data_IF_077208667899
#
_entry.id   IF_077208667899
#
_cell.length_a   1.000
_cell.length_b   1.000
_cell.length_c   1.000
_cell.angle_alpha   90.00
_cell.angle_beta   90.00
_cell.angle_gamma   90.00
#
_symmetry.space_group_name_H-M   'P 1'
#
loop_
_entity.id
_entity.type
_entity.pdbx_description
1 polymer ?
#
# COMPACT_ATOMS: atom_id res chain seq x y z
N UNK A 1 48.22 -48.27 -7.96
CA UNK A 1 47.73 -46.81 -6.92
C UNK A 1 47.89 -46.05 -7.03
N UNK A 2 46.84 -45.85 -7.46
CA UNK A 2 46.30 -44.01 -7.89
C UNK A 2 45.14 -43.56 -7.33
N UNK A 3 45.81 -42.34 -6.58
CA UNK A 3 44.96 -41.68 -5.87
C UNK A 3 44.44 -40.78 -6.93
N UNK A 4 43.09 -40.49 -6.82
CA UNK A 4 42.16 -39.15 -7.39
C UNK A 4 42.54 -37.52 -6.74
N UNK A 5 42.78 -36.95 -7.69
CA UNK A 5 42.97 -35.47 -7.29
C UNK A 5 41.69 -34.94 -7.12
N UNK A 6 41.60 -33.73 -6.28
CA UNK A 6 40.09 -32.88 -6.17
C UNK A 6 39.75 -32.43 -7.38
N UNK A 7 38.57 -32.70 -7.32
CA UNK A 7 38.10 -32.02 -9.07
C UNK A 7 38.05 -29.98 -7.95
N UNK A 8 38.62 -29.24 -9.14
CA UNK A 8 38.77 -27.78 -9.00
C UNK A 8 37.39 -27.43 -9.26
N UNK A 9 36.56 -26.71 -8.06
CA UNK A 9 35.29 -26.01 -8.37
C UNK A 9 35.46 -24.91 -9.56
N UNK A 10 34.99 -24.88 -10.35
CA UNK A 10 35.33 -23.96 -11.65
C UNK A 10 34.51 -22.13 -10.82
N UNK A 11 35.76 -21.19 -10.70
CA UNK A 11 35.09 -20.30 -10.79
C UNK A 11 34.02 -19.60 -11.76
N UNK A 12 33.41 -19.69 -12.66
CA UNK A 12 32.83 -19.11 -12.88
C UNK A 12 31.03 -19.20 -12.45
N UNK A 13 30.82 -20.47 -11.46
CA UNK A 13 29.48 -20.50 -11.01
C UNK A 13 29.31 -19.75 -9.88
N UNK A 14 30.27 -19.35 -9.38
CA UNK A 14 30.25 -17.94 -8.19
C UNK A 14 29.98 -16.46 -9.07
N UNK A 15 30.77 -16.90 -9.86
CA UNK A 15 30.19 -15.18 -10.77
C UNK A 15 28.98 -14.95 -11.19
N UNK A 16 28.56 -16.02 -11.98
CA UNK A 16 27.01 -15.89 -12.11
C UNK A 16 26.04 -15.52 -11.20
N UNK A 17 26.36 -16.57 -9.79
CA UNK A 17 25.71 -16.14 -9.12
C UNK A 17 25.87 -15.05 -8.17
N UNK A 18 26.55 -13.89 -7.99
CA UNK A 18 27.24 -12.23 -7.45
C UNK A 18 26.67 -11.76 -8.77
N UNK A 19 26.27 -11.82 -9.80
CA UNK A 19 25.45 -10.84 -11.12
C UNK A 19 24.43 -11.11 -10.89
N UNK A 20 23.63 -12.27 -10.82
CA UNK A 20 22.45 -12.61 -10.63
C UNK A 20 21.55 -12.10 -9.36
N UNK A 21 22.34 -12.53 -8.28
CA UNK A 21 22.15 -11.49 -7.03
C UNK A 21 22.20 -9.94 -6.99
N UNK A 22 23.33 -9.61 -7.36
CA UNK A 22 23.40 -8.36 -7.67
C UNK A 22 22.24 -7.07 -8.62
N UNK A 23 22.05 -8.07 -9.78
CA UNK A 23 20.70 -7.39 -10.24
C UNK A 23 19.56 -7.38 -9.73
N UNK A 24 19.20 -8.67 -9.31
CA UNK A 24 17.96 -8.75 -8.17
C UNK A 24 18.00 -7.63 -6.92
N UNK A 25 19.25 -7.50 -6.57
CA UNK A 25 18.92 -6.44 -5.08
C UNK A 25 19.04 -4.91 -5.92
N UNK A 26 19.56 -4.88 -7.12
CA UNK A 26 19.35 -3.22 -7.81
C UNK A 26 17.74 -3.28 -8.30
N UNK A 27 17.38 -3.94 -8.90
CA UNK A 27 15.96 -3.98 -8.80
C UNK A 27 15.06 -4.36 -8.13
N UNK A 28 14.78 -5.05 -6.68
CA UNK A 28 14.24 -4.53 -5.40
C UNK A 28 14.73 -3.31 -4.80
N UNK A 29 15.86 -2.71 -5.00
CA UNK A 29 15.95 -1.57 -4.65
C UNK A 29 15.37 -0.39 -5.06
N UNK A 30 15.02 -0.32 -6.49
CA UNK A 30 14.33 0.51 -7.30
C UNK A 30 12.36 0.59 -7.57
N UNK A 31 12.45 -0.72 -7.00
CA UNK A 31 10.81 -1.16 -6.86
C UNK A 31 10.64 -0.28 -5.85
N UNK A 32 11.54 -0.71 -4.60
CA UNK A 32 11.50 0.32 -3.08
C UNK A 32 11.63 1.41 -3.07
N UNK A 33 12.15 1.81 -3.66
CA UNK A 33 12.13 3.27 -4.03
C UNK A 33 11.02 4.01 -4.72
N UNK A 34 10.45 3.32 -5.56
CA UNK A 34 9.50 3.85 -6.42
C UNK A 34 7.98 3.74 -5.58
N UNK A 35 7.71 2.23 -4.76
CA UNK A 35 6.71 2.32 -3.46
C UNK A 35 6.77 3.49 -2.53
N UNK A 36 8.03 4.18 -2.41
CA UNK A 36 8.08 5.04 -1.19
C UNK A 36 7.80 6.28 -1.56
N UNK A 37 8.22 6.25 -2.86
CA UNK A 37 7.36 7.65 -3.87
C UNK A 37 6.48 7.57 -3.60
N UNK A 38 5.44 6.48 -3.81
CA UNK A 38 3.98 6.14 -4.54
C UNK A 38 3.74 6.65 -2.99
N UNK A 39 3.86 6.34 -1.72
CA UNK A 39 3.69 6.29 -0.43
C UNK A 39 3.74 7.93 0.06
N UNK A 40 4.42 8.45 -0.72
CA UNK A 40 4.71 9.89 0.11
C UNK A 40 3.85 10.72 -1.13
N UNK A 41 3.78 10.52 -2.13
CA UNK A 41 2.67 11.13 -3.14
C UNK A 41 1.40 11.05 -2.52
N UNK A 42 1.01 9.86 -2.09
CA UNK A 42 -0.47 9.40 -1.69
C UNK A 42 -0.55 10.22 -0.50
N UNK A 43 0.24 10.17 0.49
CA UNK A 43 0.46 11.07 1.85
C UNK A 43 -0.14 12.48 2.12
N UNK A 44 1.15 12.98 0.86
CA UNK A 44 1.13 14.35 0.48
C UNK A 44 -0.22 15.05 0.05
N UNK A 45 -0.57 13.92 -0.99
CA UNK A 45 -2.25 14.29 -1.46
C UNK A 45 -3.22 14.87 -0.58
N UNK A 46 -2.96 13.54 0.33
CA UNK A 46 -4.25 13.44 1.71
C UNK A 46 -3.89 14.73 2.58
N UNK A 47 -2.25 14.67 2.59
CA UNK A 47 -2.15 15.87 3.79
C UNK A 47 -2.36 17.44 2.77
N UNK A 48 -2.59 17.32 1.86
CA UNK A 48 -2.86 18.65 1.43
C UNK A 48 -1.22 19.92 1.32
N UNK A 49 -0.27 18.55 1.74
CA UNK A 49 0.89 19.08 1.45
C UNK A 49 1.77 19.70 -0.07
N UNK A 50 1.46 20.68 -0.49
CA UNK A 50 1.72 21.50 -1.74
C UNK A 50 0.34 22.39 -1.97
N UNK A 51 -0.54 22.85 -0.98
CA UNK A 51 -1.41 23.46 -1.76
C UNK A 51 -3.01 23.28 -1.65
N UNK A 52 -3.91 24.23 -1.41
CA UNK A 52 -5.59 23.70 -1.19
C UNK A 52 -6.12 23.27 -2.49
N UNK A 53 -6.52 21.84 -1.68
CA UNK A 53 -7.23 21.27 -3.25
C UNK A 53 -8.72 22.34 -3.45
N UNK A 54 -8.39 21.96 -4.68
CA UNK A 54 -10.04 23.29 -5.37
C UNK A 54 -11.12 22.97 -4.35
N UNK A 55 -11.71 24.04 -3.95
CA UNK A 55 -13.20 24.00 -3.50
C UNK A 55 -14.03 24.34 -4.12
N UNK A 56 -13.76 24.00 -5.35
CA UNK A 56 -14.87 24.16 -6.67
C UNK A 56 -14.99 23.00 -7.18
N UNK A 57 -15.99 22.72 -7.77
CA UNK A 57 -16.42 21.65 -9.18
C UNK A 57 -15.88 22.36 -10.43
N UNK A 58 -14.66 21.26 -10.89
CA UNK A 58 -14.14 22.25 -12.30
C UNK A 58 -12.68 22.21 -12.36
N UNK A 59 -12.02 22.60 -11.44
CA UNK A 59 -10.76 22.88 -11.07
C UNK A 59 -10.19 21.23 -11.07
N UNK A 60 -8.74 21.12 -11.70
CA UNK A 60 -7.92 19.72 -11.67
C UNK A 60 -7.60 19.65 -10.40
N UNK A 61 -7.52 18.25 -9.50
CA UNK A 61 -7.05 18.17 -8.81
C UNK A 61 -5.64 18.75 -8.55
N UNK A 62 -4.85 18.71 -7.45
CA UNK A 62 -3.36 19.09 -7.60
C UNK A 62 -2.72 17.87 -7.92
N UNK A 63 -1.79 17.97 -8.54
CA UNK A 63 -0.83 17.01 -9.26
C UNK A 63 -0.73 15.49 -8.71
N UNK A 64 -0.33 15.56 -7.27
CA UNK A 64 -0.08 14.30 -6.62
C UNK A 64 -1.44 13.60 -6.05
N UNK A 65 -2.89 14.37 -6.50
CA UNK A 65 -3.99 13.92 -6.09
C UNK A 65 -4.53 13.36 -6.86
N UNK A 66 -3.84 13.10 -8.40
CA UNK A 66 -4.88 12.67 -9.72
C UNK A 66 -4.68 11.07 -9.85
N UNK A 67 -5.63 10.37 -9.66
CA UNK A 67 -6.42 8.89 -9.38
C UNK A 67 -6.20 8.52 -8.39
N UNK A 68 -6.25 9.57 -7.39
CA UNK A 68 -6.31 8.03 -5.81
C UNK A 68 -7.61 7.59 -5.70
N UNK A 69 -8.25 8.08 -6.80
CA UNK A 69 -9.64 7.46 -6.20
C UNK A 69 -10.03 6.12 -7.40
N UNK A 70 -9.45 5.96 -8.45
CA UNK A 70 -9.01 5.31 -9.64
C UNK A 70 -8.57 4.02 -9.28
N UNK A 71 -7.71 4.09 -8.49
CA UNK A 71 -6.58 2.82 -7.97
C UNK A 71 -7.37 1.52 -7.47
N UNK A 72 -8.56 2.12 -6.53
CA UNK A 72 -9.41 1.22 -6.63
C UNK A 72 -10.44 0.45 -7.35
N UNK A 73 -10.14 1.03 -8.26
CA UNK A 73 -10.70 0.44 -9.57
C UNK A 73 -10.17 -0.30 -10.27
N UNK A 74 -8.79 0.11 -11.00
CA UNK A 74 -7.84 -0.01 -11.37
C UNK A 74 -7.42 -1.84 -11.54
N UNK A 75 -7.70 -2.52 -9.86
CA UNK A 75 -7.53 -3.80 -9.75
C UNK A 75 -8.87 -4.68 -10.20
N UNK A 76 -10.07 -3.98 -10.40
CA UNK A 76 -11.44 -4.45 -11.24
C UNK A 76 -11.28 -4.66 -12.48
N UNK A 77 -10.13 -4.36 -13.60
CA UNK A 77 -9.83 -4.80 -14.63
C UNK A 77 -8.88 -5.67 -14.98
N UNK A 78 -8.46 -6.42 -14.25
CA UNK A 78 -7.61 -7.74 -13.88
C UNK A 78 -8.42 -8.60 -13.67
N UNK A 79 -7.92 -10.22 -13.76
CA UNK A 79 -9.21 -11.15 -13.64
C UNK A 79 -7.90 -12.04 -12.92
N UNK A 80 -8.34 -13.10 -11.84
CA UNK A 80 -8.10 -14.32 -11.34
C UNK A 80 -6.63 -13.59 -10.20
N UNK A 81 -5.69 -14.87 -10.52
CA UNK A 81 -4.39 -14.25 -9.87
C UNK A 81 -4.08 -13.19 -9.73
N UNK A 82 -3.83 -12.47 -11.05
CA UNK A 82 -3.35 -10.87 -11.39
C UNK A 82 -3.74 -10.03 -10.40
N UNK A 83 -5.83 -10.14 -10.46
CA UNK A 83 -6.21 -9.19 -9.36
C UNK A 83 -6.27 -9.82 -7.95
N UNK A 84 -6.28 -10.38 -7.50
CA UNK A 84 -5.49 -10.53 -6.11
C UNK A 84 -4.27 -9.98 -5.61
N UNK A 85 -3.53 -10.63 -6.88
CA UNK A 85 -1.92 -9.60 -6.23
C UNK A 85 -1.84 -8.08 -6.94
N UNK A 86 -2.75 -7.56 -7.42
CA UNK A 86 -3.17 -6.16 -7.42
C UNK A 86 -3.60 -5.62 -5.86
N UNK A 87 -4.44 -6.22 -5.66
CA UNK A 87 -5.59 -6.03 -4.16
C UNK A 87 -4.50 -5.89 -3.39
N UNK A 88 -4.09 -7.09 -2.99
CA UNK A 88 -2.97 -7.00 -1.99
C UNK A 88 -1.69 -6.38 -1.83
N UNK A 89 -1.38 -5.74 -3.25
CA UNK A 89 -0.27 -4.75 -3.18
C UNK A 89 -0.48 -3.36 -3.09
N UNK A 90 -1.83 -3.08 -3.16
CA UNK A 90 -2.81 -1.68 -3.40
C UNK A 90 -2.69 -1.91 -1.66
N UNK A 91 -3.06 -2.60 -0.77
CA UNK A 91 -3.52 -2.85 0.53
C UNK A 91 -2.67 -2.66 1.37
N UNK A 92 -1.23 -2.96 0.96
CA UNK A 92 -0.18 -2.62 1.39
C UNK A 92 0.90 -2.03 1.57
N UNK A 93 0.35 -0.81 -0.16
CA UNK A 93 0.77 0.47 -0.39
C UNK A 93 -0.19 1.68 0.98
N UNK A 94 -1.41 1.60 0.65
CA UNK A 94 -2.10 2.14 1.32
C UNK A 94 -2.04 1.44 3.12
N UNK A 95 -1.27 0.60 3.62
CA UNK A 95 -1.01 0.28 5.27
C UNK A 95 0.22 1.09 5.25
N UNK A 96 1.18 1.07 3.90
CA UNK A 96 2.34 1.96 4.46
C UNK A 96 1.93 3.99 4.33
N UNK A 97 0.80 3.97 3.94
CA UNK A 97 0.80 5.48 3.80
C UNK A 97 -0.29 6.12 5.23
N UNK A 98 -1.07 5.39 5.69
CA UNK A 98 -1.32 4.61 7.09
C UNK A 98 -0.25 4.96 8.01
N UNK A 99 0.77 4.49 7.81
CA UNK A 99 2.23 4.52 8.66
C UNK A 99 2.66 5.96 8.78
N UNK A 100 2.98 6.27 7.60
CA UNK A 100 3.03 7.78 7.42
C UNK A 100 2.83 8.63 7.56
N UNK A 101 1.40 8.71 7.71
CA UNK A 101 0.53 10.08 8.20
C UNK A 101 0.31 9.85 9.29
N UNK A 102 0.19 8.58 10.53
CA UNK A 102 0.53 8.19 11.81
C UNK A 102 1.46 9.61 12.55
N UNK A 103 2.80 9.73 12.33
CA UNK A 103 3.19 10.81 13.36
C UNK A 103 2.29 12.33 12.85
N UNK A 104 2.15 12.87 11.91
CA UNK A 104 1.35 13.41 11.31
C UNK A 104 0.55 13.91 12.14
N UNK A 105 -0.58 12.71 12.30
CA UNK A 105 -1.86 12.60 13.57
C UNK A 105 -1.43 13.06 14.89
N UNK A 106 -0.66 12.18 15.52
CA UNK A 106 -0.07 11.87 16.76
C UNK A 106 0.02 12.83 16.81
N UNK A 107 1.22 14.17 16.47
CA UNK A 107 1.17 15.36 16.75
C UNK A 107 0.32 16.62 16.39
N UNK A 108 -0.75 16.47 16.21
CA UNK A 108 -2.14 17.26 15.45
C UNK A 108 -2.85 17.01 16.58
N UNK A 109 -2.90 15.94 17.00
CA UNK A 109 -4.01 15.72 18.34
C UNK A 109 -3.29 15.68 19.30
N UNK A 110 -2.30 15.64 19.61
CA UNK A 110 -1.48 15.68 20.83
C UNK A 110 -1.60 14.20 21.84
N UNK A 111 -1.72 13.23 20.84
CA UNK A 111 -2.19 11.91 21.65
C UNK A 111 -1.60 10.61 20.83
N UNK A 112 -0.51 10.96 20.88
CA UNK A 112 0.34 9.55 20.41
C UNK A 112 -0.23 8.07 20.19
N UNK A 113 0.03 8.05 21.57
CA UNK A 113 -0.95 6.42 21.74
C UNK A 113 -2.18 6.09 21.98
N UNK A 114 -3.42 6.84 21.42
CA UNK A 114 -4.25 6.92 21.27
C UNK A 114 -4.62 6.88 19.78
N UNK A 115 -3.68 7.38 18.48
CA UNK A 115 -3.34 7.60 17.49
C UNK A 115 -3.05 5.93 16.82
N UNK A 116 -2.22 5.53 17.35
CA UNK A 116 -1.28 4.09 17.29
C UNK A 116 -2.24 3.28 17.76
N UNK A 117 -2.74 3.03 18.74
CA UNK A 117 -4.02 2.40 18.99
C UNK A 117 -5.25 2.11 18.04
N UNK A 118 -5.71 3.20 17.88
CA UNK A 118 -6.78 3.01 16.60
C UNK A 118 -6.18 3.03 15.81
N UNK A 119 -5.35 2.82 14.78
CA UNK A 119 -4.88 2.60 13.59
C UNK A 119 -4.34 0.84 13.98
N UNK A 120 -3.89 0.66 15.05
CA UNK A 120 -3.85 -1.28 15.33
C UNK A 120 -5.55 -1.95 15.27
N UNK A 121 -6.45 -0.67 16.07
CA UNK A 121 -7.90 -1.43 16.11
C UNK A 121 -8.45 -1.59 14.32
N UNK A 122 -8.16 -0.62 13.83
CA UNK A 122 -8.99 -0.58 12.16
C UNK A 122 -8.21 -1.36 11.91
N UNK A 123 -6.76 -2.24 11.64
CA UNK A 123 -6.17 -2.94 10.90
C UNK A 123 -7.14 -4.72 10.88
N UNK A 124 -7.36 -4.32 12.73
CA UNK A 124 -7.94 -5.58 13.14
C UNK A 124 -9.46 -5.57 12.47
N UNK A 125 -10.07 -4.66 13.04
CA UNK A 125 -11.86 -4.59 12.88
C UNK A 125 -11.81 -4.54 11.20
N UNK A 126 -11.17 -3.85 10.09
CA UNK A 126 -11.12 -4.09 8.69
C UNK A 126 -11.83 -4.97 8.31
N UNK A 127 -10.33 -6.32 8.30
CA UNK A 127 -10.90 -7.46 8.37
C UNK A 127 -12.45 -8.23 8.49
N UNK A 128 -12.15 -8.25 9.48
CA UNK A 128 -13.81 -8.36 10.29
C UNK A 128 -15.43 -7.54 9.46
N UNK A 129 -15.13 -6.11 9.66
CA UNK A 129 -15.98 -5.80 8.97
C UNK A 129 -16.74 -6.01 7.38
N UNK A 130 -15.12 -6.51 6.47
CA UNK A 130 -15.55 -7.21 5.61
C UNK A 130 -16.37 -8.33 5.35
N UNK A 131 -15.65 -9.08 6.32
CA UNK A 131 -16.52 -10.15 6.54
C UNK A 131 -18.15 -10.44 6.60
N UNK A 132 -18.10 -9.24 7.55
CA UNK A 132 -19.71 -9.36 7.65
C UNK A 132 -20.42 -8.37 6.63
N UNK A 133 -19.49 -7.73 5.78
CA UNK A 133 -20.73 -7.38 4.96
C UNK A 133 -20.64 -8.25 4.32
N UNK A 134 -19.78 -9.27 3.55
CA UNK A 134 -19.98 -10.08 2.85
C UNK A 134 -21.11 -11.48 3.03
N UNK A 135 -21.05 -11.47 4.27
CA UNK A 135 -22.51 -12.42 4.90
C UNK A 135 -24.07 -11.57 4.94
N UNK A 136 -24.12 -10.27 5.08
CA UNK A 136 -25.30 -9.74 5.09
C UNK A 136 -25.21 -9.60 3.43
N UNK A 137 -25.07 -10.18 2.28
CA UNK A 137 -25.56 -10.01 0.79
C UNK A 137 -25.24 -9.08 -0.24
N UNK A 138 -23.90 -8.15 0.24
CA UNK A 138 -23.48 -7.62 -0.25
C UNK A 138 -22.36 -8.30 -0.93
N UNK A 139 -22.32 -8.96 -2.14
CA UNK A 139 -21.66 -9.48 -3.28
C UNK A 139 -21.18 -10.81 -2.40
N UNK A 140 -21.77 -11.70 -1.91
CA UNK A 140 -21.23 -12.82 -1.49
C UNK A 140 -20.74 -14.02 -2.57
N UNK A 141 -21.11 -13.69 -3.58
CA UNK A 141 -20.66 -14.26 -4.72
C UNK A 141 -19.40 -14.01 -5.71
N UNK A 142 -18.95 -12.92 -5.00
CA UNK A 142 -17.72 -12.33 -5.90
C UNK A 142 -16.73 -12.74 -4.47
N UNK A 143 -15.76 -14.09 -5.40
CA UNK A 143 -14.81 -13.90 -4.47
C UNK A 143 -13.68 -12.63 -4.41
N UNK A 144 -13.71 -11.69 -4.90
CA UNK A 144 -12.72 -10.65 -4.76
C UNK A 144 -13.52 -9.72 -4.19
N UNK A 145 -14.95 -9.43 -3.28
CA UNK A 145 -15.23 -8.76 -2.24
C UNK A 145 -14.73 -8.45 -1.29
N UNK A 146 -13.96 -9.74 -0.78
CA UNK A 146 -13.16 -9.14 0.72
C UNK A 146 -11.99 -8.29 0.22
N UNK A 147 -10.85 -8.78 -0.27
CA UNK A 147 -10.07 -7.40 -0.68
C UNK A 147 -10.51 -6.46 -1.71
N UNK A 148 -11.25 -6.22 -2.39
CA UNK A 148 -11.54 -4.63 -2.58
C UNK A 148 -12.63 -4.48 -1.58
N UNK A 149 -13.12 -4.91 -0.79
CA UNK A 149 -13.44 -4.13 0.67
C UNK A 149 -12.32 -3.62 1.55
N UNK A 150 -11.63 -4.13 1.78
CA UNK A 150 -10.30 -4.61 2.82
C UNK A 150 -9.44 -3.25 1.58
N UNK A 151 -9.42 -2.69 0.88
CA UNK A 151 -8.46 -1.56 -0.45
C UNK A 151 -9.57 -0.26 0.54
N UNK A 152 -11.16 -0.31 -0.35
CA UNK A 152 -11.73 0.72 -0.14
C UNK A 152 -11.95 1.49 1.35
N UNK A 153 -11.96 0.47 2.68
CA UNK A 153 -11.67 0.81 4.07
C UNK A 153 -10.69 1.31 3.95
N UNK A 154 -9.53 1.15 3.46
CA UNK A 154 -8.13 1.28 4.00
C UNK A 154 -8.06 2.88 3.16
N UNK A 155 -8.29 3.52 2.10
CA UNK A 155 -8.19 4.27 1.37
C UNK A 155 -9.46 5.77 2.13
N UNK A 156 -10.71 5.14 2.36
CA UNK A 156 -11.13 5.88 2.91
C UNK A 156 -11.09 6.47 4.75
N UNK A 157 -10.48 5.22 5.32
CA UNK A 157 -9.79 5.35 6.61
C UNK A 157 -8.73 6.65 6.37
N UNK A 158 -8.20 6.51 5.64
CA UNK A 158 -6.94 7.34 5.36
C UNK A 158 -7.33 8.96 4.90
N UNK A 159 -8.55 8.82 4.53
CA UNK A 159 -9.02 10.43 3.76
C UNK A 159 -9.95 11.07 5.09
N UNK A 160 -10.55 10.31 5.52
CA UNK A 160 -11.20 10.16 6.94
C UNK A 160 -10.40 10.61 8.10
N UNK A 161 -9.55 10.03 8.33
CA UNK A 161 -8.51 10.45 9.29
C UNK A 161 -7.77 11.85 9.15
N UNK A 162 -7.33 12.00 8.12
CA UNK A 162 -6.90 13.55 7.42
C UNK A 162 -8.19 14.27 8.17
N UNK A 163 -9.20 14.34 7.54
CA UNK A 163 -10.12 15.37 7.63
C UNK A 163 -10.75 15.37 8.90
N UNK A 164 -10.42 14.30 10.05
CA UNK A 164 -10.80 14.44 11.44
C UNK A 164 -9.65 15.37 12.28
N UNK A 165 -8.49 15.50 10.91
CA UNK A 165 -7.41 16.39 12.45
C UNK A 165 -7.69 17.88 11.91
N UNK A 166 -8.92 18.20 11.37
CA UNK A 166 -9.52 19.59 11.47
C UNK A 166 -11.01 19.71 11.39
N UNK A 167 -11.40 18.55 11.57
CA UNK A 167 -12.75 18.80 12.64
C UNK A 167 -12.54 19.03 14.10
N UNK A 168 -13.37 19.91 14.67
CA UNK A 168 -13.17 20.56 15.80
C UNK A 168 -13.37 19.63 17.03
#
# INVERSE_FOLDING_TARGET
MLMPVPASLRPTRVAGLLVVAGVVLVQAAAATGAAEAEVERRAACITHEGGDLPAAPGKMPPDPCRGIDLDAGACDALDGAAQQQCFAREIALWDKVLDRLKPVMADRKGAPEAVARALAGFRSHRAAACRLYGRFGINTDNPHYQPRCRLRLTIDYAKDTYLQLYSP
#
